data_IF_833338263320
#
_entry.id   IF_833338263320
#
_cell.length_a   1.000
_cell.length_b   1.000
_cell.length_c   1.000
_cell.angle_alpha   90.00
_cell.angle_beta   90.00
_cell.angle_gamma   90.00
#
_symmetry.space_group_name_H-M   'P 1'
#
loop_
_entity.id
_entity.type
_entity.pdbx_description
1 polymer ?
#
# COMPACT_ATOMS: atom_id res chain seq x y z
N UNK A 1 -17.05 -3.00 -14.31
CA UNK A 1 -17.04 -3.79 -12.98
C UNK A 1 -16.70 -3.01 -12.26
N UNK A 2 -17.69 -2.26 -11.22
CA UNK A 2 -17.42 -1.33 -9.60
C UNK A 2 -16.86 -2.63 -8.76
N UNK A 3 -15.30 -1.96 -8.28
CA UNK A 3 -14.84 -2.15 -6.86
C UNK A 3 -16.16 -2.76 -5.82
N UNK A 4 -16.38 -3.72 -5.70
CA UNK A 4 -17.26 -3.28 -4.13
C UNK A 4 -16.26 -3.52 -2.73
N UNK A 5 -16.24 -2.24 -2.54
CA UNK A 5 -14.90 -2.20 -1.19
C UNK A 5 -16.17 -2.66 0.23
N UNK A 6 -17.21 -3.35 0.22
CA UNK A 6 -17.85 -4.24 1.14
C UNK A 6 -17.48 -5.36 1.28
N UNK A 7 -16.62 -6.21 0.38
CA UNK A 7 -16.11 -7.56 0.45
C UNK A 7 -15.52 -7.91 1.50
N UNK A 8 -14.43 -7.39 1.78
CA UNK A 8 -13.79 -7.82 3.20
C UNK A 8 -14.32 -8.14 4.32
N UNK A 9 -14.07 -9.82 4.87
CA UNK A 9 -14.93 -10.20 5.85
C UNK A 9 -13.60 -10.25 6.80
N UNK A 10 -12.67 -10.05 6.31
CA UNK A 10 -11.36 -10.50 7.50
C UNK A 10 -10.74 -9.16 7.89
N UNK A 11 -10.01 -9.32 9.32
CA UNK A 11 -9.99 -8.38 10.42
C UNK A 11 -8.61 -7.60 9.32
N UNK A 12 -7.72 -8.76 9.18
CA UNK A 12 -6.33 -8.51 8.42
C UNK A 12 -6.46 -7.68 7.16
N UNK A 13 -7.35 -8.01 6.48
CA UNK A 13 -7.54 -7.33 5.24
C UNK A 13 -7.91 -5.75 5.39
N UNK A 14 -8.79 -5.85 6.80
CA UNK A 14 -8.58 -4.23 7.05
C UNK A 14 -7.92 -3.46 7.68
N UNK A 15 -6.80 -4.37 8.46
CA UNK A 15 -5.97 -3.51 8.89
C UNK A 15 -4.84 -3.09 7.93
N UNK A 16 -4.62 -4.26 6.82
CA UNK A 16 -3.73 -3.81 5.96
C UNK A 16 -4.02 -3.02 4.84
N UNK A 17 -5.23 -2.92 4.54
CA UNK A 17 -6.03 -1.69 3.46
C UNK A 17 -5.69 -0.19 4.60
N UNK A 18 -5.92 -0.60 5.99
CA UNK A 18 -5.83 0.84 6.43
C UNK A 18 -4.35 1.50 6.62
N UNK A 19 -3.34 0.63 6.43
CA UNK A 19 -2.75 0.69 7.20
C UNK A 19 -1.52 1.46 5.44
N UNK A 20 -2.11 1.01 3.99
CA UNK A 20 -1.62 1.23 2.75
C UNK A 20 -2.46 2.76 2.68
N UNK A 21 -3.90 3.05 3.30
CA UNK A 21 -4.50 4.11 3.19
C UNK A 21 -3.57 5.63 3.54
N UNK A 22 -3.32 4.93 4.83
CA UNK A 22 -2.18 5.55 6.21
C UNK A 22 -1.13 6.19 5.17
N UNK A 23 -0.15 5.39 4.52
CA UNK A 23 0.56 5.39 3.54
C UNK A 23 0.32 6.29 2.52
N UNK A 24 -0.84 6.57 1.63
CA UNK A 24 -1.30 7.47 0.55
C UNK A 24 -1.15 9.03 1.49
N UNK A 25 -2.05 8.83 2.73
CA UNK A 25 -1.73 10.47 3.07
C UNK A 25 -0.91 10.78 3.45
N UNK A 26 0.49 10.07 4.13
CA UNK A 26 1.61 10.24 4.34
C UNK A 26 2.33 10.87 2.82
N UNK A 27 2.17 10.03 1.96
CA UNK A 27 2.95 10.13 0.51
C UNK A 27 2.36 11.86 0.01
N UNK A 28 1.21 12.01 0.03
CA UNK A 28 0.23 13.07 -0.34
C UNK A 28 1.16 14.51 0.04
N UNK A 29 1.35 14.34 1.73
CA UNK A 29 2.22 15.72 2.15
C UNK A 29 3.40 15.33 2.20
N UNK A 30 3.94 14.51 1.61
CA UNK A 30 5.52 14.23 1.99
C UNK A 30 6.17 14.55 0.41
N UNK A 31 5.77 14.82 -0.29
CA UNK A 31 5.74 14.94 -2.12
C UNK A 31 7.30 15.92 -2.28
N UNK A 32 7.66 16.85 -1.22
CA UNK A 32 8.99 17.86 -1.16
C UNK A 32 10.22 17.17 -0.11
N UNK A 33 10.16 16.50 0.50
CA UNK A 33 11.04 16.03 1.23
C UNK A 33 11.79 14.69 1.75
N UNK A 34 12.75 14.50 1.35
CA UNK A 34 13.81 13.35 0.90
C UNK A 34 13.69 12.36 2.26
N UNK A 35 13.56 13.05 3.44
CA UNK A 35 13.73 12.20 4.58
C UNK A 35 12.57 11.40 4.40
N UNK A 36 10.95 11.96 4.31
CA UNK A 36 9.46 11.79 4.30
C UNK A 36 9.66 10.31 2.92
N UNK A 37 10.19 10.69 1.82
CA UNK A 37 10.21 10.11 0.85
C UNK A 37 11.00 8.41 1.59
N UNK A 38 12.00 8.17 1.94
CA UNK A 38 12.85 7.49 3.31
C UNK A 38 11.78 6.79 3.92
N UNK A 39 11.08 7.41 4.89
CA UNK A 39 9.95 6.87 6.01
C UNK A 39 8.89 6.30 4.91
N UNK A 40 8.50 6.98 3.88
CA UNK A 40 7.30 6.48 3.34
C UNK A 40 7.84 4.59 2.51
N UNK A 41 9.05 4.63 1.77
CA UNK A 41 9.57 3.75 1.20
C UNK A 41 9.70 2.34 2.25
N UNK A 42 10.02 2.94 3.29
CA UNK A 42 10.22 1.89 4.82
C UNK A 42 8.89 1.56 4.95
N UNK A 43 8.05 2.41 5.35
CA UNK A 43 6.92 1.85 5.59
C UNK A 43 5.95 0.99 4.06
N UNK A 44 6.23 1.53 3.12
CA UNK A 44 6.03 0.63 2.03
C UNK A 44 6.34 -1.05 2.06
N UNK A 45 7.67 -1.07 2.27
CA UNK A 45 7.98 -2.46 2.24
C UNK A 45 7.48 -3.44 3.81
N UNK A 46 6.95 -2.51 4.79
CA UNK A 46 6.58 -3.16 6.11
C UNK A 46 4.98 -3.53 5.82
N UNK A 47 4.58 -2.98 4.94
CA UNK A 47 2.80 -3.24 4.75
C UNK A 47 3.30 -4.55 3.48
N UNK A 48 3.93 -4.23 2.68
CA UNK A 48 4.55 -5.86 1.66
C UNK A 48 4.84 -6.77 2.12
N UNK A 49 5.39 -7.11 3.25
CA UNK A 49 5.89 -7.75 3.77
C UNK A 49 4.67 -8.49 4.82
N UNK A 50 3.42 -7.51 5.58
CA UNK A 50 2.50 -8.02 6.07
C UNK A 50 1.69 -8.84 5.07
N UNK A 51 1.39 -8.23 3.84
CA UNK A 51 0.36 -9.11 2.46
C UNK A 51 1.09 -10.40 2.58
N UNK A 52 2.73 -10.10 2.41
CA UNK A 52 2.86 -11.51 2.15
C UNK A 52 2.68 -12.66 3.33
N UNK A 53 2.96 -12.07 4.41
CA UNK A 53 3.45 -13.25 5.65
C UNK A 53 1.63 -13.45 5.94
N UNK A 54 0.45 -12.58 5.63
CA UNK A 54 -0.38 -12.99 5.78
C UNK A 54 -1.02 -13.54 4.53
N UNK A 55 -0.65 -13.68 3.38
CA UNK A 55 -0.79 -14.44 1.82
C UNK A 55 -0.62 -15.96 2.55
N UNK A 56 1.12 -16.02 2.66
CA UNK A 56 1.64 -17.64 3.19
C UNK A 56 1.15 -18.12 4.49
N UNK A 57 0.24 -17.54 5.11
CA UNK A 57 -0.34 -18.32 6.23
C UNK A 57 -1.68 -18.50 6.06
N UNK A 58 -2.38 -18.42 4.98
CA UNK A 58 -3.56 -18.78 4.02
C UNK A 58 -4.55 -17.23 4.88
N UNK A 59 -4.45 -16.41 5.25
CA UNK A 59 -4.98 -15.06 6.24
C UNK A 59 -5.71 -14.24 5.46
N UNK A 60 -4.93 -14.54 3.80
CA UNK A 60 -6.03 -13.63 3.39
C UNK A 60 -6.45 -14.20 1.87
N UNK A 61 -8.00 -14.40 1.64
CA UNK A 61 -9.03 -14.87 0.28
C UNK A 61 -7.26 -14.20 -0.82
N UNK A 62 -7.92 -15.31 -1.92
CA UNK A 62 -7.27 -14.36 -3.15
C UNK A 62 -7.67 -13.28 -3.34
N UNK A 63 -8.77 -12.93 -3.43
CA UNK A 63 -9.34 -11.65 -3.87
C UNK A 63 -9.04 -10.55 -3.17
N UNK A 64 -9.01 -10.59 -1.28
CA UNK A 64 -8.16 -9.93 -0.67
C UNK A 64 -7.00 -9.38 -0.98
N UNK A 65 -6.10 -10.26 -1.14
CA UNK A 65 -4.77 -10.16 -1.56
C UNK A 65 -4.12 -9.62 -2.48
N UNK A 66 -4.98 -9.95 -3.66
CA UNK A 66 -5.11 -9.22 -5.38
C UNK A 66 -5.42 -7.81 -4.99
N UNK A 67 -6.41 -7.76 -3.99
CA UNK A 67 -7.03 -5.93 -3.69
C UNK A 67 -5.91 -5.43 -2.70
N UNK A 68 -5.23 -5.78 -1.50
CA UNK A 68 -3.99 -5.25 -1.36
C UNK A 68 -2.93 -5.12 -1.94
N UNK A 69 -2.40 -6.16 -2.87
CA UNK A 69 -1.08 -6.10 -3.66
C UNK A 69 -1.67 -4.30 -5.00
N UNK A 70 -2.61 -4.70 -5.02
CA UNK A 70 -3.44 -3.54 -6.30
C UNK A 70 -3.15 -1.75 -5.60
N UNK A 71 -3.67 -1.95 -4.31
CA UNK A 71 -3.16 -0.82 -3.32
C UNK A 71 -2.12 -0.21 -3.24
N UNK A 72 -1.19 -1.56 -2.90
CA UNK A 72 -0.03 -0.98 -2.47
C UNK A 72 0.74 -0.87 -3.75
N UNK A 73 0.16 -1.09 -4.93
CA UNK A 73 0.83 -0.87 -6.42
C UNK A 73 0.63 0.92 -6.86
N UNK A 74 -0.16 1.09 -6.39
CA UNK A 74 -0.59 2.40 -6.76
C UNK A 74 0.32 3.34 -6.07
N UNK A 75 0.62 3.07 -4.79
CA UNK A 75 1.02 4.13 -4.16
C UNK A 75 2.65 4.06 -4.23
N UNK A 76 2.79 2.57 -4.72
CA UNK A 76 4.55 2.77 -4.72
C UNK A 76 4.58 3.60 -6.01
N UNK A 77 3.76 3.47 -7.20
CA UNK A 77 4.12 4.07 -8.07
C UNK A 77 4.38 5.75 -8.32
N UNK A 78 3.99 5.99 -7.21
CA UNK A 78 3.43 7.56 -6.96
C UNK A 78 4.57 7.47 -6.16
N UNK A 79 5.21 6.95 -5.43
CA UNK A 79 6.72 7.07 -5.19
C UNK A 79 7.83 6.98 -6.06
N UNK A 80 7.67 6.30 -6.88
CA UNK A 80 8.47 6.07 -7.89
C UNK A 80 8.30 7.57 -8.39
N UNK A 81 7.18 7.90 -9.28
CA UNK A 81 7.04 9.01 -10.53
C UNK A 81 8.13 10.30 -9.54
N UNK A 82 7.55 10.60 -8.08
CA UNK A 82 7.72 11.61 -7.14
C UNK A 82 9.34 11.75 -7.50
N UNK A 83 10.11 10.26 -7.37
CA UNK A 83 11.31 10.04 -6.72
C UNK A 83 12.53 10.27 -8.77
N UNK A 84 11.72 10.06 -9.92
CA UNK A 84 11.90 9.91 -11.02
C UNK A 84 11.51 11.19 -12.04
N UNK A 85 10.27 11.72 -12.01
CA UNK A 85 9.81 12.83 -12.79
C UNK A 85 9.80 14.34 -12.06
N UNK A 86 10.98 14.15 -11.15
CA UNK A 86 11.15 15.80 -10.72
C UNK A 86 12.59 16.00 -11.35
N UNK A 87 12.60 15.70 -12.68
CA UNK A 87 14.31 15.30 -13.24
C UNK A 87 13.78 15.31 -14.62
N UNK A 88 12.96 15.88 -14.88
CA UNK A 88 13.25 16.16 -16.50
C UNK A 88 12.32 17.88 -16.28
#
# INVERSE_FOLDING_TARGET
MPENVNCYSNKIAKRIIKEIKNLEKSLESTTRNPEGTKKAVKKLKKIQSLINEAQYDNLLSQNEYNTCSKLLYKSNTILIREKFEGKF
#
